data_IF_165546996036
#
_entry.id   IF_165546996036
#
_cell.length_a   1.000
_cell.length_b   1.000
_cell.length_c   1.000
_cell.angle_alpha   90.00
_cell.angle_beta   90.00
_cell.angle_gamma   90.00
#
_symmetry.space_group_name_H-M   'P 1'
#
loop_
_entity.id
_entity.type
_entity.pdbx_description
1 polymer ?
#
# COMPACT_ATOMS: atom_id res chain seq x y z
N UNK A 1 19.53 38.10 -65.55
CA UNK A 1 18.85 36.81 -64.51
C UNK A 1 18.55 38.53 -63.76
N UNK A 2 17.22 38.76 -62.96
CA UNK A 2 16.89 39.87 -62.28
C UNK A 2 16.77 38.92 -61.07
N UNK A 3 17.79 39.40 -60.09
CA UNK A 3 17.54 39.13 -59.20
C UNK A 3 16.51 39.56 -58.39
N UNK A 4 15.99 38.44 -57.68
CA UNK A 4 14.62 38.23 -56.93
C UNK A 4 15.21 38.99 -55.36
N UNK A 5 14.51 40.12 -55.30
CA UNK A 5 14.11 41.29 -54.02
C UNK A 5 13.56 40.39 -53.56
N UNK A 6 13.99 39.38 -52.14
CA UNK A 6 12.84 39.10 -51.38
C UNK A 6 12.48 40.53 -50.58
N UNK A 7 11.11 41.04 -51.14
CA UNK A 7 9.97 41.86 -51.19
C UNK A 7 9.42 40.66 -50.04
N UNK A 8 9.47 40.15 -49.05
CA UNK A 8 8.35 39.96 -47.82
C UNK A 8 6.98 40.43 -48.24
N UNK A 9 6.39 40.08 -48.49
CA UNK A 9 5.15 40.83 -48.93
C UNK A 9 4.47 41.00 -47.41
N UNK A 10 4.54 40.90 -46.30
CA UNK A 10 4.88 40.99 -44.78
C UNK A 10 6.16 41.27 -44.29
N UNK A 11 5.39 42.42 -42.90
CA UNK A 11 6.95 43.21 -41.94
C UNK A 11 6.78 42.54 -41.03
N UNK A 12 8.03 41.56 -41.70
CA UNK A 12 8.61 40.94 -41.16
C UNK A 12 9.37 41.23 -39.56
N UNK A 13 9.16 42.24 -39.21
CA UNK A 13 9.70 43.07 -38.00
C UNK A 13 8.48 43.04 -36.98
N UNK A 14 7.47 43.45 -37.24
CA UNK A 14 5.88 43.34 -37.01
C UNK A 14 5.51 41.93 -36.47
N UNK A 15 5.85 41.40 -37.57
CA UNK A 15 5.27 39.25 -37.54
C UNK A 15 6.36 39.04 -35.94
N UNK A 16 7.60 39.83 -35.99
CA UNK A 16 8.49 38.65 -35.01
C UNK A 16 8.34 39.55 -33.72
N UNK A 17 7.90 40.56 -33.83
CA UNK A 17 7.31 41.26 -32.69
C UNK A 17 5.76 40.47 -32.03
N UNK A 18 4.73 40.78 -33.20
CA UNK A 18 3.87 39.66 -32.71
C UNK A 18 4.05 38.01 -32.17
N UNK A 19 4.71 37.77 -32.63
CA UNK A 19 5.30 36.19 -32.40
C UNK A 19 5.64 35.92 -31.30
N UNK A 20 6.88 37.16 -30.48
CA UNK A 20 7.21 37.02 -29.56
C UNK A 20 6.94 37.88 -28.24
N UNK A 21 5.24 38.50 -28.57
CA UNK A 21 4.59 39.01 -27.75
C UNK A 21 3.61 37.76 -27.30
N UNK A 22 3.13 36.82 -28.21
CA UNK A 22 2.58 36.03 -28.05
C UNK A 22 3.08 34.70 -27.52
N UNK A 23 3.93 34.36 -28.08
CA UNK A 23 5.19 33.28 -27.26
C UNK A 23 5.18 33.47 -25.67
N UNK A 24 5.17 35.00 -25.84
CA UNK A 24 5.66 35.39 -24.20
C UNK A 24 4.10 35.34 -23.17
N UNK A 25 3.42 35.97 -24.07
CA UNK A 25 1.77 35.73 -23.34
C UNK A 25 1.34 33.81 -22.98
N UNK A 26 1.81 33.10 -23.82
CA UNK A 26 1.54 32.11 -24.10
C UNK A 26 2.18 31.03 -22.83
N UNK A 27 3.82 31.10 -22.40
CA UNK A 27 4.27 31.36 -21.51
C UNK A 27 3.82 31.70 -19.87
N UNK A 28 3.50 33.17 -20.01
CA UNK A 28 2.87 33.51 -18.56
C UNK A 28 1.37 32.78 -18.19
N UNK A 29 0.62 32.90 -19.35
CA UNK A 29 -0.65 31.82 -19.28
C UNK A 29 -0.29 30.51 -18.60
N UNK A 30 1.05 29.73 -19.28
CA UNK A 30 1.51 28.65 -18.50
C UNK A 30 1.33 28.47 -17.25
N UNK A 31 2.50 29.49 -16.77
CA UNK A 31 3.09 29.92 -15.88
C UNK A 31 1.62 29.95 -14.65
N UNK A 32 0.44 30.71 -14.92
CA UNK A 32 -0.76 30.83 -14.05
C UNK A 32 -1.14 30.03 -13.98
N UNK A 33 -1.91 29.29 -15.01
CA UNK A 33 -2.48 27.62 -15.17
C UNK A 33 -1.81 26.57 -13.75
N UNK A 34 -0.33 26.42 -14.28
CA UNK A 34 0.31 25.61 -12.96
C UNK A 34 0.19 26.15 -11.61
N UNK A 35 0.91 27.55 -11.64
CA UNK A 35 0.26 28.25 -10.14
C UNK A 35 -1.02 27.85 -9.52
N UNK A 36 -2.03 28.09 -10.70
CA UNK A 36 -3.51 27.54 -10.25
C UNK A 36 -3.63 26.66 -9.39
N UNK A 37 -3.17 25.53 -10.54
CA UNK A 37 -3.02 23.55 -10.02
C UNK A 37 -2.54 23.53 -8.80
N UNK A 38 -1.29 24.34 -8.72
CA UNK A 38 -0.27 24.07 -7.41
C UNK A 38 -1.22 24.31 -6.28
N UNK A 39 -1.67 25.83 -6.27
CA UNK A 39 -1.95 26.05 -5.59
C UNK A 39 -3.62 26.18 -5.02
N UNK A 40 -4.28 24.92 -5.15
CA UNK A 40 -5.83 24.30 -5.33
C UNK A 40 -6.08 23.78 -4.10
N UNK A 41 -7.40 24.57 -3.49
CA UNK A 41 -7.52 24.73 -1.83
C UNK A 41 -7.57 22.85 -1.23
N UNK A 42 -7.77 22.24 -1.94
CA UNK A 42 -8.26 20.61 -1.54
C UNK A 42 -6.61 20.54 -0.86
N UNK A 43 -5.68 20.65 -1.45
CA UNK A 43 -4.50 20.42 -1.06
C UNK A 43 -4.08 20.74 0.42
N UNK A 44 -4.65 22.38 0.73
CA UNK A 44 -4.33 22.96 1.76
C UNK A 44 -4.83 22.15 2.90
N UNK A 45 -6.05 21.25 3.15
CA UNK A 45 -6.98 20.18 3.51
C UNK A 45 -6.06 19.00 3.77
N UNK A 46 -5.49 18.53 2.92
CA UNK A 46 -4.83 17.20 3.23
C UNK A 46 -3.72 17.33 3.65
N UNK A 47 -3.00 18.56 3.19
CA UNK A 47 -2.01 19.37 4.48
C UNK A 47 -1.76 19.37 5.60
N UNK A 48 -3.37 19.68 6.12
CA UNK A 48 -3.77 19.55 7.39
C UNK A 48 -4.01 18.90 7.85
N UNK A 49 -4.33 18.09 7.09
CA UNK A 49 -5.12 16.51 7.75
C UNK A 49 -3.66 15.74 8.02
N UNK A 50 -2.52 16.07 7.53
CA UNK A 50 -1.51 14.67 7.81
C UNK A 50 -0.72 15.80 8.89
N UNK A 51 -0.92 16.80 9.04
CA UNK A 51 -0.60 17.25 10.35
C UNK A 51 -1.37 17.21 11.48
N UNK A 52 -2.47 16.71 11.45
CA UNK A 52 -3.31 16.57 12.35
C UNK A 52 -3.23 14.77 12.67
N UNK A 53 -3.14 13.89 12.21
CA UNK A 53 -2.79 12.58 12.20
C UNK A 53 -1.73 12.68 12.46
N UNK A 54 -0.32 13.64 12.48
CA UNK A 54 1.03 13.48 12.44
C UNK A 54 0.90 13.77 14.14
N UNK A 55 0.24 14.86 14.71
CA UNK A 55 -0.02 15.23 16.27
C UNK A 55 -0.89 13.76 16.89
N UNK A 56 -2.05 13.27 16.70
CA UNK A 56 -2.60 12.03 16.95
C UNK A 56 -1.73 10.95 17.38
N UNK A 57 -0.95 10.92 16.34
CA UNK A 57 -0.39 9.85 16.16
C UNK A 57 0.48 10.08 17.31
N UNK A 58 1.77 10.98 17.29
CA UNK A 58 2.52 10.95 18.42
C UNK A 58 2.10 11.29 19.59
N UNK A 59 0.90 11.68 20.36
CA UNK A 59 0.06 11.76 21.27
C UNK A 59 0.03 10.44 21.81
N UNK A 60 -0.71 9.46 20.86
CA UNK A 60 -0.92 8.47 21.02
C UNK A 60 0.27 7.06 21.40
N UNK A 61 1.48 7.39 20.89
CA UNK A 61 3.16 7.17 20.55
C UNK A 61 3.59 7.27 22.20
N UNK A 62 2.95 8.99 22.52
CA UNK A 62 3.22 8.80 24.20
C UNK A 62 2.88 8.24 25.41
N UNK A 63 1.19 8.23 25.17
CA UNK A 63 0.54 7.52 25.92
C UNK A 63 0.85 6.05 26.06
N UNK A 64 1.07 5.30 24.87
CA UNK A 64 1.73 4.21 24.72
C UNK A 64 3.12 3.75 25.56
N UNK A 65 3.69 4.57 25.10
CA UNK A 65 5.02 4.58 26.15
C UNK A 65 5.28 5.43 27.64
N UNK A 66 4.02 5.53 28.00
CA UNK A 66 3.69 5.88 29.31
C UNK A 66 3.07 4.72 30.26
N UNK A 67 2.22 3.93 29.05
CA UNK A 67 1.28 2.87 29.84
C UNK A 67 2.65 1.60 29.98
N UNK A 68 3.74 1.79 29.23
CA UNK A 68 4.67 0.60 28.76
C UNK A 68 5.07 0.44 30.08
N UNK A 69 5.16 -1.08 30.75
CA UNK A 69 6.04 -1.95 31.71
C UNK A 69 7.50 -1.82 31.30
N UNK A 70 8.45 -0.56 31.77
CA UNK A 70 9.56 0.10 31.72
C UNK A 70 10.52 -0.94 32.39
N UNK A 71 9.66 -2.20 33.47
CA UNK A 71 10.53 -2.12 34.56
C UNK A 71 10.52 -4.32 33.58
N UNK A 72 9.52 -4.38 33.17
CA UNK A 72 9.45 -5.45 32.39
C UNK A 72 9.95 -5.79 31.35
N UNK A 73 10.00 -4.43 29.70
CA UNK A 73 10.82 -4.03 29.46
C UNK A 73 12.62 -4.23 29.67
N UNK A 74 12.81 -3.50 30.64
CA UNK A 74 14.46 -3.55 31.19
C UNK A 74 14.55 -5.22 31.20
N UNK A 75 13.72 -6.20 32.15
CA UNK A 75 14.30 -6.88 32.16
C UNK A 75 14.29 -8.04 31.14
N UNK A 76 13.86 -8.27 30.19
CA UNK A 76 13.44 -8.58 28.85
C UNK A 76 14.85 -8.01 27.73
N UNK A 77 15.45 -6.70 28.16
CA UNK A 77 16.75 -6.42 27.29
C UNK A 77 17.62 -7.20 28.35
N UNK A 78 17.34 -7.58 29.36
CA UNK A 78 18.92 -7.80 30.60
C UNK A 78 19.09 -9.31 30.27
N UNK A 79 17.65 -9.78 29.95
CA UNK A 79 17.77 -11.66 29.48
C UNK A 79 18.00 -11.54 27.96
N UNK A 80 18.10 -10.53 27.05
CA UNK A 80 18.39 -10.78 25.74
C UNK A 80 20.00 -10.32 25.66
N UNK A 81 20.57 -9.44 26.13
CA UNK A 81 21.33 -9.46 26.43
C UNK A 81 22.63 -10.72 26.86
N UNK A 82 22.19 -11.56 28.17
CA UNK A 82 22.85 -12.25 28.69
C UNK A 82 22.68 -13.74 28.02
N UNK A 83 21.32 -13.78 27.21
CA UNK A 83 21.26 -14.79 26.32
C UNK A 83 22.31 -14.90 24.64
N UNK A 84 22.43 -13.13 24.41
CA UNK A 84 23.33 -12.84 22.89
C UNK A 84 25.02 -13.05 23.59
N UNK A 85 25.61 -12.73 24.96
CA UNK A 85 26.77 -13.22 25.28
C UNK A 85 26.91 -14.84 25.61
N UNK A 86 26.05 -15.38 26.07
CA UNK A 86 26.27 -16.84 26.42
C UNK A 86 26.09 -17.69 24.80
N UNK A 87 25.72 -16.89 23.82
CA UNK A 87 25.31 -17.70 22.34
C UNK A 87 26.67 -17.30 21.86
N UNK A 88 27.48 -16.20 22.17
CA UNK A 88 28.60 -15.27 21.82
C UNK A 88 29.83 -16.24 22.29
N UNK A 89 29.71 -17.11 23.45
CA UNK A 89 30.58 -17.80 24.11
C UNK A 89 30.60 -19.58 23.71
N UNK A 90 29.70 -19.46 22.76
CA UNK A 90 29.52 -20.83 21.77
C UNK A 90 29.45 -20.75 20.70
N UNK A 91 30.00 -19.55 20.27
CA UNK A 91 29.83 -18.95 18.84
C UNK A 91 29.88 -20.55 17.92
N UNK A 92 31.42 -21.03 17.98
CA UNK A 92 32.01 -22.52 17.27
C UNK A 92 31.10 -23.04 17.31
N UNK A 93 30.29 -23.17 18.47
CA UNK A 93 29.72 -24.50 18.46
C UNK A 93 28.50 -23.87 17.64
N UNK A 94 27.77 -22.69 17.40
CA UNK A 94 26.49 -22.75 16.29
C UNK A 94 27.23 -22.61 15.26
N UNK A 95 27.83 -22.20 14.77
CA UNK A 95 29.00 -22.12 13.19
C UNK A 95 28.87 -23.61 13.16
N UNK A 96 29.02 -24.09 13.79
CA UNK A 96 29.05 -25.77 13.47
C UNK A 96 28.00 -26.35 12.72
N UNK A 97 27.10 -26.06 13.84
CA UNK A 97 25.52 -26.74 13.83
C UNK A 97 24.76 -26.09 12.56
N UNK A 98 24.93 -24.89 12.25
CA UNK A 98 25.04 -24.36 10.93
C UNK A 98 25.30 -24.80 10.11
N UNK A 99 26.56 -24.99 9.72
CA UNK A 99 27.24 -25.53 8.64
C UNK A 99 26.72 -27.15 8.61
N UNK A 100 26.15 -27.50 9.90
CA UNK A 100 25.53 -29.11 9.80
C UNK A 100 24.41 -29.12 8.58
N UNK A 101 23.68 -28.02 9.32
CA UNK A 101 22.59 -27.73 9.02
C UNK A 101 22.47 -27.76 7.59
N UNK A 102 23.19 -26.82 6.98
CA UNK A 102 23.45 -26.73 5.79
C UNK A 102 23.68 -27.17 4.44
N UNK A 103 24.54 -28.66 4.89
CA UNK A 103 25.29 -29.77 4.73
C UNK A 103 23.57 -30.59 3.94
N UNK A 104 23.60 -30.74 5.48
CA UNK A 104 21.78 -31.25 5.29
C UNK A 104 20.82 -31.00 4.27
N UNK A 105 20.85 -29.82 4.41
CA UNK A 105 19.66 -28.84 3.47
C UNK A 105 20.41 -29.25 1.96
N UNK A 106 21.10 -28.99 1.69
CA UNK A 106 22.00 -29.24 0.23
C UNK A 106 21.71 -30.93 -0.54
N UNK A 107 22.26 -32.05 0.39
CA UNK A 107 22.13 -33.21 0.84
C UNK A 107 20.45 -33.62 0.11
N UNK A 108 19.82 -33.34 1.11
CA UNK A 108 17.90 -33.25 0.86
C UNK A 108 17.70 -32.68 -0.49
N UNK A 109 18.41 -31.46 -0.55
CA UNK A 109 17.92 -31.10 -2.10
C UNK A 109 17.68 -31.64 -2.94
N UNK A 110 19.20 -32.37 -3.67
CA UNK A 110 20.20 -33.15 -4.26
C UNK A 110 19.19 -34.62 -4.12
N UNK A 111 18.73 -35.27 -3.36
CA UNK A 111 18.17 -36.60 -3.43
C UNK A 111 16.54 -36.55 -3.60
N UNK A 112 16.12 -35.55 -3.43
CA UNK A 112 14.53 -35.37 -3.84
C UNK A 112 14.32 -34.87 -4.92
N UNK A 113 15.26 -34.30 -5.96
CA UNK A 113 15.38 -34.10 -7.11
C UNK A 113 15.69 -35.48 -7.81
N UNK A 114 16.59 -36.42 -7.21
CA UNK A 114 17.27 -37.22 -7.97
C UNK A 114 15.46 -38.18 -7.35
N UNK A 115 15.03 -38.38 -6.75
CA UNK A 115 14.00 -38.81 -6.32
C UNK A 115 12.74 -38.74 -7.73
N UNK A 116 12.38 -37.32 -7.24
CA UNK A 116 11.25 -37.09 -8.57
C UNK A 116 11.87 -37.51 -10.02
N UNK A 117 12.99 -37.23 -10.39
CA UNK A 117 13.51 -37.96 -11.87
C UNK A 117 13.36 -38.95 -11.56
N UNK A 118 13.78 -39.96 -10.63
CA UNK A 118 13.81 -41.75 -10.81
C UNK A 118 11.67 -41.96 -10.91
N UNK A 119 10.98 -41.20 -10.16
CA UNK A 119 9.65 -41.60 -10.47
C UNK A 119 9.14 -41.06 -11.50
N UNK A 120 9.19 -39.83 -12.20
CA UNK A 120 9.16 -39.23 -13.70
C UNK A 120 9.61 -40.95 -14.36
N UNK A 121 10.47 -41.46 -14.51
CA UNK A 121 10.94 -42.12 -14.95
C UNK A 121 10.26 -43.69 -14.59
N UNK A 122 10.07 -44.16 -13.88
CA UNK A 122 9.20 -45.18 -13.47
C UNK A 122 8.00 -44.99 -13.73
N UNK A 123 7.35 -43.99 -13.46
CA UNK A 123 5.70 -43.70 -13.77
C UNK A 123 5.69 -43.84 -15.43
N UNK A 124 6.84 -43.22 -16.45
CA UNK A 124 6.60 -43.51 -17.77
C UNK A 124 6.97 -45.33 -17.98
N UNK A 125 7.43 -45.75 -17.83
CA UNK A 125 8.10 -47.16 -17.88
C UNK A 125 7.10 -48.03 -17.04
N UNK A 126 5.94 -47.24 -16.36
CA UNK A 126 4.87 -48.58 -15.92
C UNK A 126 3.73 -48.16 -17.29
N UNK A 127 4.07 -46.90 -18.00
CA UNK A 127 2.55 -47.03 -18.91
C UNK A 127 3.23 -47.94 -20.43
N UNK A 128 4.65 -48.10 -20.77
CA UNK A 128 5.18 -48.89 -21.34
C UNK A 128 5.10 -50.32 -21.33
N UNK A 129 5.01 -50.71 -19.68
CA UNK A 129 5.08 -52.21 -19.63
C UNK A 129 3.51 -52.64 -19.37
N UNK A 130 2.27 -51.74 -19.27
CA UNK A 130 1.17 -51.87 -19.44
C UNK A 130 0.87 -51.73 -20.95
N UNK A 131 1.44 -51.28 -21.71
CA UNK A 131 0.96 -51.50 -23.06
C UNK A 131 1.45 -52.77 -23.49
N UNK A 132 2.90 -53.24 -23.36
CA UNK A 132 3.27 -54.17 -23.23
C UNK A 132 3.07 -55.79 -23.12
N UNK A 133 2.66 -55.91 -21.95
CA UNK A 133 1.84 -56.27 -21.56
C UNK A 133 0.14 -56.65 -21.73
N UNK A 134 -0.33 -55.88 -22.31
CA UNK A 134 -1.58 -55.53 -23.07
C UNK A 134 -1.56 -56.19 -24.76
N UNK A 135 -0.55 -56.16 -25.33
CA UNK A 135 -0.08 -56.57 -26.34
C UNK A 135 0.43 -58.18 -26.63
N UNK A 136 0.84 -58.46 -25.58
CA UNK A 136 1.37 -59.86 -25.32
C UNK A 136 3.16 -59.93 -25.97
N UNK A 137 3.50 -59.07 -26.01
CA UNK A 137 5.26 -58.80 -26.51
C UNK A 137 5.94 -59.10 -24.92
N UNK A 138 7.19 -59.66 -26.11
CA UNK A 138 8.08 -60.71 -25.85
C UNK A 138 9.42 -59.56 -24.65
N UNK A 139 8.72 -57.93 -25.18
CA UNK A 139 9.34 -56.85 -24.27
C UNK A 139 8.88 -56.52 -23.03
N UNK A 140 7.67 -57.06 -22.52
CA UNK A 140 7.24 -56.59 -21.34
C UNK A 140 8.20 -57.39 -20.13
N UNK A 141 8.65 -58.23 -20.22
CA UNK A 141 9.49 -58.81 -19.05
C UNK A 141 11.27 -58.24 -18.66
N UNK A 142 11.27 -57.35 -19.83
CA UNK A 142 12.58 -56.97 -19.45
C UNK A 142 12.20 -54.99 -19.26
N UNK A 143 10.62 -54.56 -19.44
CA UNK A 143 10.47 -53.58 -19.04
C UNK A 143 10.40 -53.94 -17.35
N UNK A 144 9.65 -54.91 -17.38
CA UNK A 144 9.71 -55.10 -16.11
C UNK A 144 11.00 -54.79 -14.70
N UNK A 145 11.77 -55.81 -15.31
CA UNK A 145 12.88 -55.66 -14.76
C UNK A 145 13.03 -54.00 -14.57
N UNK A 146 13.78 -53.43 -15.53
CA UNK A 146 13.59 -51.79 -15.76
C UNK A 146 12.85 -50.93 -14.05
N UNK A 147 11.84 -51.66 -14.55
CA UNK A 147 10.99 -51.11 -13.37
C UNK A 147 11.25 -51.49 -11.91
N UNK A 148 11.29 -53.06 -11.58
CA UNK A 148 11.48 -53.52 -10.24
C UNK A 148 13.11 -52.33 -10.32
N UNK A 149 14.01 -52.23 -11.04
CA UNK A 149 15.37 -51.86 -10.65
C UNK A 149 14.92 -50.29 -10.11
N UNK A 150 14.14 -49.51 -10.73
CA UNK A 150 13.68 -48.11 -10.59
C UNK A 150 13.19 -47.90 -8.99
N UNK A 151 12.20 -48.98 -8.71
CA UNK A 151 11.67 -49.04 -7.74
C UNK A 151 12.36 -49.25 -6.50
N UNK A 152 13.59 -49.97 -6.33
CA UNK A 152 14.26 -50.16 -5.63
C UNK A 152 15.63 -49.01 -4.88
N UNK A 153 15.82 -47.84 -6.20
CA UNK A 153 16.46 -46.98 -6.35
C UNK A 153 15.56 -46.02 -5.68
N UNK A 154 14.21 -45.76 -5.46
CA UNK A 154 12.81 -45.03 -5.46
C UNK A 154 13.25 -44.92 -3.81
N UNK A 155 12.66 -46.42 -3.56
CA UNK A 155 12.82 -46.90 -1.79
C UNK A 155 14.50 -46.75 -1.24
N UNK A 156 15.41 -46.38 -1.68
CA UNK A 156 16.79 -46.34 -1.49
C UNK A 156 16.95 -44.30 -1.09
N UNK A 157 16.13 -43.92 -2.26
CA UNK A 157 16.26 -42.42 -1.82
C UNK A 157 15.20 -41.93 -1.16
N UNK A 158 13.89 -42.64 -0.84
CA UNK A 158 12.84 -42.39 -0.13
C UNK A 158 13.56 -42.44 1.89
N UNK A 159 14.20 -43.62 1.80
CA UNK A 159 14.82 -43.72 3.09
C UNK A 159 16.18 -42.67 3.31
N UNK A 160 16.60 -41.89 2.70
CA UNK A 160 17.75 -41.17 2.67
C UNK A 160 16.99 -39.70 2.92
N UNK A 161 16.32 -39.89 2.31
CA UNK A 161 15.22 -38.45 2.40
C UNK A 161 14.80 -38.53 4.05
N UNK A 162 14.24 -39.40 4.52
CA UNK A 162 14.17 -39.38 6.17
C UNK A 162 14.96 -39.62 6.79
N UNK A 163 16.21 -40.29 6.88
CA UNK A 163 17.55 -39.52 7.12
C UNK A 163 17.45 -38.03 7.47
N UNK A 164 17.60 -37.45 6.24
CA UNK A 164 17.80 -36.24 6.21
C UNK A 164 16.63 -35.33 6.87
N UNK A 165 15.82 -35.53 6.81
CA UNK A 165 14.71 -35.18 7.70
C UNK A 165 14.93 -35.44 9.28
N UNK A 166 15.75 -36.01 9.88
CA UNK A 166 15.51 -36.59 11.28
C UNK A 166 17.00 -35.71 11.41
N UNK A 167 18.23 -36.15 10.54
CA UNK A 167 19.31 -35.15 11.21
C UNK A 167 19.27 -33.81 10.83
N UNK A 168 18.26 -33.02 9.99
CA UNK A 168 17.81 -31.44 9.95
C UNK A 168 17.20 -31.39 11.22
N UNK A 169 16.51 -32.24 11.61
CA UNK A 169 15.28 -31.37 13.12
C UNK A 169 16.48 -31.91 14.41
N UNK A 170 17.25 -32.64 14.36
CA UNK A 170 18.91 -32.74 15.30
C UNK A 170 19.15 -31.24 14.77
N UNK A 171 20.02 -30.74 13.59
CA UNK A 171 20.48 -29.62 13.70
C UNK A 171 19.89 -28.29 13.94
N UNK A 172 18.77 -28.70 13.79
CA UNK A 172 18.07 -27.38 14.02
C UNK A 172 17.80 -27.45 15.67
N UNK A 173 17.51 -28.24 16.12
CA UNK A 173 17.26 -28.79 17.85
C UNK A 173 18.58 -27.97 18.59
N UNK A 174 19.79 -28.29 17.87
CA UNK A 174 21.30 -27.64 18.41
C UNK A 174 21.24 -26.41 18.32
N UNK A 175 20.85 -25.94 16.95
CA UNK A 175 21.11 -24.42 16.88
C UNK A 175 19.72 -23.65 17.69
N UNK A 176 18.41 -24.04 18.35
CA UNK A 176 17.44 -23.60 19.12
C UNK A 176 18.27 -23.93 20.90
N UNK A 177 18.63 -24.79 20.84
CA UNK A 177 19.64 -25.01 22.45
C UNK A 177 20.18 -23.54 22.57
N UNK A 178 20.80 -22.88 21.23
CA UNK A 178 21.56 -22.27 22.04
C UNK A 178 21.00 -20.56 21.23
N UNK A 179 20.14 -20.41 20.50
CA UNK A 179 19.60 -19.50 20.01
C UNK A 179 18.46 -19.40 20.61
N UNK A 180 17.54 -19.91 21.19
CA UNK A 180 16.06 -20.07 21.55
C UNK A 180 15.77 -18.80 22.42
N UNK A 181 16.89 -18.54 23.80
CA UNK A 181 16.30 -17.98 24.56
C UNK A 181 16.23 -16.31 23.70
N UNK A 182 17.54 -16.56 22.96
CA UNK A 182 17.39 -14.71 22.24
C UNK A 182 16.13 -14.59 21.32
N UNK A 183 15.79 -15.87 20.48
CA UNK A 183 14.48 -15.43 19.93
C UNK A 183 13.44 -15.63 20.47
N UNK A 184 12.84 -16.15 22.14
CA UNK A 184 12.29 -16.09 22.91
C UNK A 184 12.50 -14.47 23.39
N UNK A 185 13.40 -14.39 23.95
CA UNK A 185 13.04 -12.38 24.65
C UNK A 185 13.40 -11.51 23.40
N UNK A 186 13.73 -11.89 22.11
CA UNK A 186 12.83 -10.82 21.28
C UNK A 186 11.62 -10.79 20.66
N UNK A 187 10.76 -12.15 20.34
CA UNK A 187 9.69 -12.33 20.80
C UNK A 187 8.76 -11.34 21.71
N UNK A 188 8.90 -11.42 23.36
CA UNK A 188 8.36 -11.06 24.13
C UNK A 188 8.61 -9.68 24.00
N UNK A 189 9.89 -9.23 23.72
CA UNK A 189 9.79 -7.19 23.38
C UNK A 189 8.91 -6.98 22.34
N UNK A 190 9.40 -7.72 21.34
CA UNK A 190 8.06 -7.38 19.96
C UNK A 190 7.01 -7.59 20.27
N UNK A 191 6.42 -8.37 20.97
CA UNK A 191 4.85 -8.03 21.77
C UNK A 191 4.29 -6.93 22.57
N UNK A 192 5.81 -6.73 23.30
CA UNK A 192 5.30 -5.51 24.18
C UNK A 192 5.51 -4.21 23.99
N UNK A 193 6.26 -3.82 22.57
CA UNK A 193 6.51 -3.46 21.55
C UNK A 193 5.66 -2.86 20.52
N UNK A 194 4.64 -3.69 20.26
CA UNK A 194 4.06 -3.77 19.15
C UNK A 194 3.25 -2.70 18.38
N UNK A 195 2.55 -2.46 19.94
CA UNK A 195 1.43 -1.44 19.39
C UNK A 195 2.50 0.18 18.85
N UNK A 196 3.25 0.25 20.01
CA UNK A 196 4.17 1.54 19.68
C UNK A 196 5.05 1.33 18.30
N UNK A 197 5.41 0.34 17.99
CA UNK A 197 6.16 0.14 16.32
C UNK A 197 4.77 0.59 15.56
N UNK A 198 4.35 -0.47 15.47
CA UNK A 198 2.71 0.23 14.77
C UNK A 198 2.24 1.83 14.42
N UNK A 199 2.70 2.60 15.58
CA UNK A 199 1.69 3.93 15.30
C UNK A 199 3.39 4.67 15.09
N UNK A 200 4.82 4.24 15.26
CA UNK A 200 5.57 4.60 14.82
C UNK A 200 5.76 4.40 13.24
N UNK A 201 5.64 3.68 12.40
CA UNK A 201 5.38 3.07 11.37
C UNK A 201 4.66 4.10 10.45
N UNK A 202 3.25 3.98 11.38
CA UNK A 202 2.14 5.25 10.67
C UNK A 202 2.93 6.70 10.53
N UNK A 203 3.00 7.15 11.59
CA UNK A 203 4.14 7.97 11.79
C UNK A 203 4.84 8.64 10.77
N UNK A 204 5.79 7.29 10.41
CA UNK A 204 6.59 7.93 9.65
C UNK A 204 5.79 7.54 7.82
N UNK A 205 4.80 7.26 7.76
CA UNK A 205 4.16 7.47 6.34
C UNK A 205 3.45 8.64 5.93
N UNK A 206 3.05 9.45 7.54
CA UNK A 206 1.97 10.71 7.24
C UNK A 206 2.86 12.01 7.73
N UNK A 207 3.97 11.61 8.72
CA UNK A 207 4.83 12.59 8.43
C UNK A 207 6.96 12.21 8.19
N UNK A 208 7.01 11.67 7.61
CA UNK A 208 8.29 11.48 6.89
C UNK A 208 8.97 12.39 7.54
N UNK A 209 10.44 11.77 7.91
CA UNK A 209 11.66 12.59 8.74
C UNK A 209 13.03 12.31 7.81
N UNK A 210 13.85 13.19 7.97
CA UNK A 210 15.00 13.50 7.45
C UNK A 210 15.26 13.64 6.05
N UNK A 211 15.54 12.82 4.89
CA UNK A 211 16.08 12.54 3.79
C UNK A 211 14.43 12.60 2.87
N UNK A 212 13.38 11.90 3.75
CA UNK A 212 12.45 11.21 3.00
C UNK A 212 11.88 12.72 2.80
N UNK A 213 11.55 13.47 3.79
CA UNK A 213 11.12 15.04 3.92
C UNK A 213 11.07 15.73 3.23
N UNK A 214 12.82 15.46 2.98
CA UNK A 214 13.16 16.62 1.39
C UNK A 214 12.88 16.25 -0.01
N UNK A 215 12.83 14.53 -0.02
CA UNK A 215 12.30 14.53 -1.46
C UNK A 215 10.91 14.75 -1.73
N UNK A 216 10.27 14.16 -0.56
CA UNK A 216 8.64 14.71 -0.37
C UNK A 216 8.56 16.02 -0.74
N UNK A 217 9.23 16.98 0.11
CA UNK A 217 9.07 18.28 0.02
C UNK A 217 9.33 18.89 -1.78
N UNK A 218 10.90 18.10 -2.05
CA UNK A 218 10.90 18.39 -3.55
C UNK A 218 9.40 18.03 -3.95
N UNK A 219 9.47 16.87 -4.54
CA UNK A 219 8.26 16.94 -5.36
C UNK A 219 6.79 17.41 -5.26
N UNK A 220 6.83 17.88 -4.40
CA UNK A 220 5.65 18.44 -4.32
C UNK A 220 6.24 20.23 -4.53
N UNK A 221 6.96 20.00 -5.06
CA UNK A 221 7.56 21.72 -5.75
C UNK A 221 6.73 22.28 -6.78
N UNK A 222 6.34 23.63 -7.20
CA UNK A 222 5.09 23.80 -7.99
C UNK A 222 5.14 23.34 -9.80
N UNK A 223 6.81 22.86 -9.95
CA UNK A 223 7.07 22.29 -11.40
C UNK A 223 6.97 20.53 -11.52
N UNK A 224 7.35 20.08 -10.11
CA UNK A 224 7.56 18.47 -9.88
C UNK A 224 5.95 18.06 -9.18
N UNK A 225 5.31 18.61 -8.82
CA UNK A 225 3.90 17.97 -8.42
C UNK A 225 2.94 17.30 -9.03
N UNK A 226 3.22 17.99 -10.51
CA UNK A 226 2.45 17.21 -11.55
C UNK A 226 3.24 15.98 -12.35
N UNK A 227 4.26 15.82 -11.74
CA UNK A 227 4.75 14.57 -12.35
C UNK A 227 4.86 13.23 -11.24
N UNK A 228 5.06 13.63 -9.96
CA UNK A 228 4.78 12.47 -8.94
C UNK A 228 4.21 13.70 -7.46
N UNK A 229 2.47 13.51 -7.48
CA UNK A 229 1.90 13.91 -7.08
C UNK A 229 2.37 13.05 -5.41
N UNK A 230 2.51 13.74 -4.39
CA UNK A 230 1.99 13.10 -3.00
C UNK A 230 0.94 13.36 -2.80
N UNK A 231 -0.14 14.57 -2.63
CA UNK A 231 -0.90 14.77 -2.63
C UNK A 231 -2.00 14.31 -3.88
N UNK A 232 -3.32 13.41 -3.50
CA UNK A 232 -4.24 13.34 -5.07
C UNK A 232 -5.60 13.90 -4.46
N UNK A 233 -6.35 13.90 -5.60
CA UNK A 233 -7.59 13.98 -5.47
C UNK A 233 -8.34 12.38 -5.24
N UNK A 234 -8.82 12.63 -4.10
CA UNK A 234 -9.30 11.11 -3.63
C UNK A 234 -10.64 10.75 -4.50
N UNK A 235 -10.73 10.14 -5.37
CA UNK A 235 -12.25 9.42 -6.21
C UNK A 235 -13.03 8.36 -5.90
N UNK A 236 -14.24 8.44 -6.12
CA UNK A 236 -14.80 6.94 -6.06
C UNK A 236 -15.90 7.20 -7.16
N UNK A 237 -15.97 6.23 -8.08
CA UNK A 237 -16.66 5.89 -9.32
C UNK A 237 -18.03 4.76 -9.07
N UNK A 238 -19.44 5.87 -9.08
CA UNK A 238 -20.37 5.21 -8.68
C UNK A 238 -21.24 4.70 -9.76
N UNK A 239 -20.87 3.19 -10.62
CA UNK A 239 -21.97 2.96 -11.31
C UNK A 239 -22.88 2.36 -10.94
N UNK A 240 -22.93 1.94 -9.35
CA UNK A 240 -24.90 1.73 -9.51
C UNK A 240 -25.67 2.68 -8.60
N UNK A 241 -24.89 3.97 -8.91
CA UNK A 241 -25.84 5.20 -8.48
C UNK A 241 -25.67 6.21 -9.39
N UNK A 242 -26.17 6.35 -11.01
CA UNK A 242 -25.86 6.98 -12.04
C UNK A 242 -26.53 7.87 -12.04
N UNK A 243 -26.05 9.21 -12.94
CA UNK A 243 -27.16 10.30 -12.76
C UNK A 243 -27.78 10.66 -14.33
N UNK A 244 -28.30 10.86 -14.34
CA UNK A 244 -29.22 11.41 -15.49
C UNK A 244 -28.71 12.51 -16.40
N UNK A 245 -27.81 12.61 -17.46
CA UNK A 245 -27.50 14.02 -18.15
C UNK A 245 -28.02 13.49 -19.57
N UNK A 246 -28.53 14.52 -19.93
CA UNK A 246 -29.20 14.27 -21.29
C UNK A 246 -29.77 13.38 -22.04
N UNK A 247 -30.50 12.23 -20.97
CA UNK A 247 -31.34 11.01 -21.48
C UNK A 247 -30.05 9.54 -21.82
N UNK A 248 -28.85 10.13 -20.91
CA UNK A 248 -27.89 9.06 -20.95
C UNK A 248 -27.60 8.82 -19.16
N UNK A 249 -27.83 7.71 -18.88
CA UNK A 249 -26.99 7.46 -17.90
C UNK A 249 -25.52 7.47 -17.75
N UNK A 250 -25.10 8.22 -16.55
CA UNK A 250 -23.45 8.68 -17.03
C UNK A 250 -23.00 8.12 -14.78
N UNK A 251 -22.14 7.57 -14.83
CA UNK A 251 -21.62 6.68 -13.48
C UNK A 251 -21.43 8.03 -13.01
N UNK A 252 -21.87 8.41 -11.98
CA UNK A 252 -21.66 9.60 -10.79
C UNK A 252 -19.89 9.51 -10.00
N UNK A 253 -19.47 10.47 -10.23
CA UNK A 253 -18.07 10.36 -8.92
C UNK A 253 -17.58 11.67 -8.35
N UNK A 254 -17.86 10.58 -7.08
CA UNK A 254 -17.76 11.04 -6.22
C UNK A 254 -16.30 11.54 -5.07
N UNK A 255 -16.11 12.86 -5.02
CA UNK A 255 -14.71 13.18 -4.69
C UNK A 255 -15.09 13.79 -3.42
N UNK A 256 -15.73 13.77 -2.31
CA UNK A 256 -15.73 14.23 -0.87
C UNK A 256 -14.53 13.87 -0.17
N UNK A 257 -14.36 12.54 -0.12
CA UNK A 257 -13.36 12.51 0.46
C UNK A 257 -11.35 13.01 0.71
N UNK A 258 -11.39 13.63 -0.81
CA UNK A 258 -10.52 14.57 -1.15
C UNK A 258 -9.64 15.74 0.02
N UNK A 259 -11.11 16.45 0.78
CA UNK A 259 -11.02 16.90 1.91
C UNK A 259 -11.53 16.28 2.93
N UNK A 260 -12.73 15.62 3.09
CA UNK A 260 -13.28 14.76 4.33
C UNK A 260 -12.64 13.40 4.92
N UNK A 261 -11.25 13.29 5.18
CA UNK A 261 -10.35 12.50 4.76
C UNK A 261 -10.47 11.62 6.28
N UNK A 262 -10.92 12.13 7.14
CA UNK A 262 -11.80 11.28 8.01
C UNK A 262 -12.99 10.82 8.15
N UNK A 263 -13.37 10.93 7.50
CA UNK A 263 -15.06 10.21 7.17
C UNK A 263 -15.03 9.32 7.54
N UNK A 264 -14.44 8.20 6.90
CA UNK A 264 -14.29 6.83 7.14
C UNK A 264 -13.46 5.92 8.09
N UNK A 265 -12.57 7.04 9.41
CA UNK A 265 -11.74 6.62 10.17
C UNK A 265 -11.92 7.51 11.67
N UNK A 266 -12.19 5.91 12.49
CA UNK A 266 -12.18 6.30 13.48
C UNK A 266 -10.79 7.20 14.42
N UNK A 267 -11.09 8.14 15.33
CA UNK A 267 -10.50 8.97 16.56
C UNK A 267 -10.40 10.04 15.86
N UNK A 268 -11.07 10.42 15.19
CA UNK A 268 -11.50 12.21 14.87
C UNK A 268 -13.13 12.59 15.24
N UNK A 269 -13.82 12.03 16.49
CA UNK A 269 -14.92 12.19 16.03
C UNK A 269 -15.26 13.92 17.16
N UNK A 270 -14.29 14.00 17.70
CA UNK A 270 -14.40 15.46 18.45
C UNK A 270 -13.62 16.73 17.35
N UNK A 271 -13.11 16.08 16.20
CA UNK A 271 -12.37 16.91 15.23
C UNK A 271 -13.17 18.18 14.50
N UNK A 272 -12.98 19.27 14.00
CA UNK A 272 -13.46 20.10 13.42
C UNK A 272 -13.38 19.26 12.10
N UNK A 273 -15.01 19.65 11.36
CA UNK A 273 -15.02 19.80 9.93
C UNK A 273 -14.17 20.72 9.00
N UNK A 274 -13.59 19.99 7.73
CA UNK A 274 -13.86 18.63 7.23
C UNK A 274 -13.61 17.83 8.39
N UNK A 275 -12.46 17.31 9.16
CA UNK A 275 -11.52 16.40 9.50
C UNK A 275 -12.43 15.03 10.93
N UNK A 276 -13.95 15.35 10.79
CA UNK A 276 -14.48 14.85 11.64
C UNK A 276 -15.05 13.50 11.13
N UNK A 277 -14.81 12.53 11.82
CA UNK A 277 -15.19 11.14 11.75
C UNK A 277 -16.90 11.15 11.14
N UNK A 278 -17.52 10.11 10.40
CA UNK A 278 -18.71 10.21 10.39
C UNK A 278 -19.71 9.67 11.49
N UNK A 279 -20.51 10.85 11.80
CA UNK A 279 -21.31 10.09 13.43
C UNK A 279 -22.05 8.34 13.07
N UNK A 280 -22.19 8.01 11.80
CA UNK A 280 -22.38 6.44 11.49
C UNK A 280 -21.79 5.91 11.05
N UNK A 281 -20.40 5.87 11.27
CA UNK A 281 -18.75 4.86 10.91
C UNK A 281 -19.14 3.63 9.95
N UNK A 282 -20.14 2.65 11.20
CA UNK A 282 -20.51 1.42 10.72
C UNK A 282 -21.16 0.97 9.94
N UNK A 283 -21.52 2.04 9.05
CA UNK A 283 -22.11 1.85 7.72
C UNK A 283 -21.18 1.91 6.41
N UNK A 284 -20.06 2.73 6.65
CA UNK A 284 -19.12 2.66 5.88
C UNK A 284 -17.78 1.98 6.02
N UNK A 285 -17.20 1.68 6.92
CA UNK A 285 -16.10 0.37 6.10
C UNK A 285 -16.45 -1.12 6.21
N UNK A 286 -15.67 -1.04 4.84
CA UNK A 286 -15.66 -2.85 4.77
C UNK A 286 -16.73 -3.05 4.08
N UNK A 287 -16.15 -4.27 2.96
CA UNK A 287 -16.98 -4.52 1.86
C UNK A 287 -18.72 -5.55 3.11
N UNK A 288 -18.58 -5.46 4.09
CA UNK A 288 -19.78 -6.21 4.67
C UNK A 288 -20.36 -5.02 5.24
N UNK A 289 -20.15 -3.57 4.93
CA UNK A 289 -21.14 -2.05 4.87
C UNK A 289 -22.35 -2.76 4.11
N UNK A 290 -23.65 -1.95 4.93
CA UNK A 290 -24.75 -2.07 4.21
C UNK A 290 -24.20 -0.59 3.24
N UNK A 291 -23.93 0.08 3.56
CA UNK A 291 -23.24 1.28 2.54
C UNK A 291 -22.05 1.70 2.43
N UNK A 292 -20.88 0.51 1.77
CA UNK A 292 -19.67 1.29 1.91
C UNK A 292 -19.33 2.25 1.27
N UNK A 293 -18.60 3.01 1.21
CA UNK A 293 -18.02 4.63 0.39
C UNK A 293 -17.29 4.14 -0.97
N UNK A 294 -17.14 3.14 -1.22
CA UNK A 294 -16.57 2.55 -2.32
C UNK A 294 -17.77 2.34 -3.38
N UNK A 295 -18.89 2.25 -2.97
CA UNK A 295 -20.05 2.00 -3.58
C UNK A 295 -20.96 2.88 -4.16
N UNK A 296 -21.42 3.44 -2.87
CA UNK A 296 -22.15 4.60 -2.57
C UNK A 296 -21.94 5.88 -2.70
N UNK A 297 -20.58 6.53 -2.59
CA UNK A 297 -20.03 7.64 -2.11
C UNK A 297 -20.81 8.45 -0.78
N UNK A 298 -20.76 10.02 -1.06
CA UNK A 298 -21.11 10.68 -0.12
C UNK A 298 -22.40 11.61 -0.33
N UNK A 299 -22.54 11.93 -1.62
CA UNK A 299 -23.49 12.56 -2.18
C UNK A 299 -24.84 11.88 -2.51
N UNK A 300 -24.76 10.87 -3.15
CA UNK A 300 -26.36 10.25 -2.88
C UNK A 300 -27.00 10.78 -1.66
N UNK A 301 -26.39 10.69 -0.69
CA UNK A 301 -27.59 11.12 0.74
C UNK A 301 -27.05 12.55 1.03
N UNK A 302 -25.93 13.33 1.18
CA UNK A 302 -25.32 14.50 1.64
C UNK A 302 -25.65 15.68 -0.03
N UNK A 303 -26.05 15.38 -1.16
CA UNK A 303 -25.58 15.72 -2.40
C UNK A 303 -24.84 16.96 -2.23
N UNK A 304 -25.25 17.67 -2.87
CA UNK A 304 -23.49 18.82 -3.68
C UNK A 304 -23.67 18.39 -4.76
N UNK A 305 -21.97 18.78 -5.19
CA UNK A 305 -22.11 18.57 -6.45
C UNK A 305 -20.36 17.30 -6.34
N UNK A 306 -20.87 16.45 -6.62
CA UNK A 306 -19.96 15.35 -6.72
C UNK A 306 -18.52 15.53 -7.17
N UNK A 307 -18.18 16.39 -8.00
CA UNK A 307 -16.17 16.24 -9.00
C UNK A 307 -15.92 17.57 -8.54
N UNK A 308 -16.99 18.12 -7.35
CA UNK A 308 -15.98 19.43 -6.72
C UNK A 308 -14.85 19.01 -5.72
N UNK A 309 -13.45 19.90 -6.02
CA UNK A 309 -12.79 19.93 -4.85
C UNK A 309 -12.46 21.27 -3.98
N UNK A 310 -13.36 22.01 -4.39
CA UNK A 310 -13.70 23.19 -3.70
C UNK A 310 -14.70 23.55 -2.80
N UNK A 311 -14.73 24.40 -1.67
CA UNK A 311 -15.32 24.84 -1.14
C UNK A 311 -16.36 25.09 -1.36
N UNK A 312 -16.90 26.44 -2.23
CA UNK A 312 -17.60 26.73 -2.99
C UNK A 312 -18.17 25.51 -4.06
N UNK A 313 -17.56 25.44 -4.55
CA UNK A 313 -18.32 24.88 -5.98
C UNK A 313 -18.71 23.08 -5.36
N UNK A 314 -18.12 22.67 -3.99
CA UNK A 314 -18.76 21.85 -3.61
C UNK A 314 -20.21 21.75 -2.95
N UNK A 315 -21.08 23.11 -2.73
CA UNK A 315 -22.62 23.59 -2.96
C UNK A 315 -22.36 22.76 -1.34
N UNK A 316 -21.95 23.19 -0.55
CA UNK A 316 -22.69 22.59 0.99
C UNK A 316 -23.63 23.17 1.71
N UNK A 317 -24.45 22.40 2.42
CA UNK A 317 -25.23 23.12 2.88
C UNK A 317 -25.00 23.33 4.41
N UNK A 318 -25.10 24.67 4.68
CA UNK A 318 -25.17 25.19 5.97
C UNK A 318 -26.32 24.36 7.30
N UNK A 319 -25.82 24.06 8.01
CA UNK A 319 -26.56 23.73 9.19
C UNK A 319 -27.23 24.80 10.24
N UNK A 320 -27.14 26.25 10.48
CA UNK A 320 -27.53 26.88 10.74
C UNK A 320 -27.40 28.34 10.14
N UNK A 321 -28.43 28.85 9.96
CA UNK A 321 -28.60 30.86 9.77
C UNK A 321 -27.51 31.44 10.16
N UNK A 322 -26.39 31.03 11.13
CA UNK A 322 -25.30 31.58 11.22
C UNK A 322 -24.18 31.09 10.80
N UNK A 323 -24.32 29.71 10.67
CA UNK A 323 -23.37 29.17 9.73
C UNK A 323 -23.37 29.46 8.31
N UNK A 324 -24.38 30.14 7.83
CA UNK A 324 -24.86 30.06 6.54
C UNK A 324 -24.09 32.26 6.30
N UNK A 325 -24.30 32.48 7.38
CA UNK A 325 -23.88 34.16 7.50
C UNK A 325 -22.51 33.96 7.18
N UNK A 326 -21.82 32.99 8.46
CA UNK A 326 -20.45 32.53 8.01
C UNK A 326 -19.80 32.69 6.91
N UNK A 327 -20.57 31.53 6.11
CA UNK A 327 -20.06 30.83 4.96
C UNK A 327 -19.89 32.27 3.74
N UNK A 328 -20.96 32.72 3.63
CA UNK A 328 -21.31 34.27 2.77
C UNK A 328 -20.13 35.09 3.11
N UNK A 329 -19.96 35.43 4.43
CA UNK A 329 -18.72 36.42 4.65
C UNK A 329 -17.20 36.07 4.77
N UNK A 330 -16.68 34.43 5.06
CA UNK A 330 -15.77 34.10 4.59
C UNK A 330 -15.33 33.18 3.88
N UNK A 331 -15.92 32.70 2.89
CA UNK A 331 -15.92 32.18 1.55
C UNK A 331 -16.68 32.79 0.24
N UNK A 332 -17.52 33.47 0.51
CA UNK A 332 -18.40 34.10 -0.77
C UNK A 332 -19.54 32.50 -1.19
N UNK A 333 -20.26 32.11 -0.09
CA UNK A 333 -20.61 31.05 -0.22
C UNK A 333 -22.12 31.44 -1.01
N UNK A 334 -22.84 30.98 -2.39
CA UNK A 334 -23.95 31.28 -2.59
C UNK A 334 -24.90 29.85 -2.62
N UNK A 335 -26.08 29.72 -2.48
CA UNK A 335 -27.32 29.12 -2.75
C UNK A 335 -26.94 28.81 -4.53
N UNK A 336 -26.92 27.18 -4.52
CA UNK A 336 -26.35 27.06 -6.19
C UNK A 336 -27.87 27.05 -6.64
N UNK A 337 -28.00 27.63 -8.14
CA UNK A 337 -29.33 27.12 -9.19
C UNK A 337 -29.78 25.79 -8.58
N UNK A 338 -28.63 24.66 -8.97
CA UNK A 338 -29.08 23.66 -8.96
C UNK A 338 -28.80 22.74 -7.65
N UNK A 339 -28.98 23.57 -6.20
CA UNK A 339 -28.83 22.70 -5.09
C UNK A 339 -29.97 22.48 -4.70
N UNK A 340 -29.98 20.83 -4.12
CA UNK A 340 -31.26 19.93 -4.06
C UNK A 340 -30.68 19.66 -2.47
N UNK A 341 -32.01 19.50 -1.73
CA UNK A 341 -32.17 19.27 -0.49
C UNK A 341 -31.40 18.08 -0.09
N UNK A 342 -30.37 17.91 1.17
CA UNK A 342 -29.95 16.63 1.64
C UNK A 342 -30.94 15.85 2.13
N UNK A 343 -30.77 14.38 1.85
CA UNK A 343 -31.48 13.18 2.02
C UNK A 343 -31.57 13.24 3.92
N UNK A 344 -30.50 13.22 3.67
CA UNK A 344 -30.13 13.19 5.46
C UNK A 344 -28.91 14.52 6.01
N UNK A 345 -30.24 14.93 7.18
CA UNK A 345 -29.47 16.34 7.67
C UNK A 345 -28.13 15.75 8.60
N UNK A 346 -27.57 16.76 8.95
CA UNK A 346 -25.76 16.36 9.64
C UNK A 346 -26.42 16.03 10.95
#
# INVERSE_FOLDING_TARGET
MPKLTDEYLRNMKALNVLFAASSIGLLLAMGAMVYEDYSRGWKKYQQRFQRLEAEKTRAQIQAAEEGLDKQALQALKDQLAGAQKAAGENARGLQEAQAKLRRIETANYKDDLDYRTIKSTFDAKKFDYEEAAHAGSATAAAVKKAMDDLEKQLEDRRVRLLVHDQERAEARAAINALTGRIDEARKKIDELTAGITRLDKRLQKVAPAGLMKVAIDLLNAPLLDFVAPTLRIQQVVLDQVPIDINFAKVPRTDRCQTCHLAADRAGFEEDDQPFRTHPKLNLFPGGASPHPVERFGCTPCHRGRDRAVDFLYAVHTPDSEEQKKEWENRHDWERDHYWEHPMLSR
#
